data_IF_149344786010
#
_entry.id   IF_149344786010
#
_cell.length_a   1.000
_cell.length_b   1.000
_cell.length_c   1.000
_cell.angle_alpha   90.00
_cell.angle_beta   90.00
_cell.angle_gamma   90.00
#
_symmetry.space_group_name_H-M   'P 1'
#
loop_
_entity.id
_entity.type
_entity.pdbx_description
1 polymer ?
#
# COMPACT_ATOMS: atom_id res chain seq x y z
N UNK A 1 27.30 12.58 -15.12
CA UNK A 1 26.67 12.01 -14.01
C UNK A 1 25.84 11.03 -13.56
N UNK A 2 25.70 11.16 -12.05
CA UNK A 2 25.50 9.93 -11.51
C UNK A 2 24.04 9.71 -11.46
N UNK A 3 23.32 8.89 -11.32
CA UNK A 3 21.98 9.25 -11.78
C UNK A 3 21.25 9.43 -10.31
N UNK A 4 19.75 10.20 -10.08
CA UNK A 4 19.31 11.19 -9.26
C UNK A 4 19.31 9.37 -7.99
N UNK A 5 18.47 9.90 -6.97
CA UNK A 5 18.29 9.40 -5.95
C UNK A 5 16.56 8.35 -6.93
N UNK A 6 16.02 9.08 -7.04
CA UNK A 6 14.58 8.44 -7.69
C UNK A 6 14.84 7.74 -8.84
N UNK A 7 16.09 8.65 -9.68
CA UNK A 7 16.55 6.99 -10.79
C UNK A 7 17.16 5.87 -10.51
N UNK A 8 17.83 5.79 -9.83
CA UNK A 8 17.79 4.63 -9.04
C UNK A 8 17.06 3.80 -8.63
N UNK A 9 15.77 4.33 -7.64
CA UNK A 9 15.13 3.62 -6.91
C UNK A 9 13.97 3.01 -8.21
N UNK A 10 13.68 3.77 -8.85
CA UNK A 10 12.87 3.44 -10.47
C UNK A 10 13.87 2.26 -10.99
N UNK A 11 14.84 2.34 -11.52
CA UNK A 11 15.81 1.40 -12.29
C UNK A 11 16.01 0.15 -11.46
N UNK A 12 15.70 0.02 -9.55
CA UNK A 12 15.54 -1.56 -9.09
C UNK A 12 14.34 -1.18 -8.88
N UNK A 13 13.07 -0.63 -8.86
CA UNK A 13 11.56 -1.27 -9.00
C UNK A 13 11.17 -1.88 -9.97
N UNK A 14 11.69 -1.13 -11.30
CA UNK A 14 11.15 -1.89 -12.49
C UNK A 14 11.61 -3.08 -12.82
N UNK A 15 12.70 -3.83 -11.80
CA UNK A 15 13.55 -5.24 -12.16
C UNK A 15 12.92 -5.90 -11.03
N UNK A 16 11.27 -5.89 -10.38
CA UNK A 16 10.98 -6.36 -9.51
C UNK A 16 9.53 -5.89 -9.15
N UNK A 17 8.60 -4.99 -9.85
CA UNK A 17 7.50 -4.89 -10.67
C UNK A 17 6.57 -5.55 -11.38
N UNK A 18 7.18 -6.65 -12.30
CA UNK A 18 6.77 -7.56 -12.97
C UNK A 18 6.38 -8.85 -11.79
N UNK A 19 7.11 -8.69 -10.79
CA UNK A 19 6.48 -9.63 -9.76
C UNK A 19 5.29 -9.38 -8.98
N UNK A 20 5.07 -8.23 -8.79
CA UNK A 20 4.03 -7.62 -8.58
C UNK A 20 3.07 -7.59 -9.18
N UNK A 21 2.95 -6.98 -10.37
CA UNK A 21 1.93 -6.88 -11.26
C UNK A 21 1.18 -8.66 -11.88
N UNK A 22 2.73 -9.77 -12.33
CA UNK A 22 1.85 -10.52 -12.36
C UNK A 22 1.06 -11.42 -11.23
N UNK A 23 1.32 -11.47 -9.96
CA UNK A 23 0.53 -11.56 -8.57
C UNK A 23 -0.75 -10.78 -8.97
N UNK A 24 -0.94 -9.64 -9.13
CA UNK A 24 -2.16 -8.95 -9.10
C UNK A 24 -2.63 -9.47 -10.18
N UNK A 25 -2.33 -9.90 -10.76
CA UNK A 25 -2.92 -10.24 -12.46
C UNK A 25 -3.69 -11.49 -11.95
N UNK A 26 -2.63 -12.55 -11.39
CA UNK A 26 -3.46 -14.07 -10.93
C UNK A 26 -4.62 -13.40 -10.07
N UNK A 27 -4.73 -12.48 -9.26
CA UNK A 27 -5.74 -12.36 -7.70
C UNK A 27 -6.98 -11.56 -9.12
N UNK A 28 -6.81 -10.68 -9.98
CA UNK A 28 -7.48 -10.28 -10.78
C UNK A 28 -8.21 -11.04 -12.17
N UNK A 29 -7.80 -12.09 -12.18
CA UNK A 29 -8.00 -13.39 -13.36
C UNK A 29 -9.24 -13.57 -13.29
N UNK A 30 -10.19 -13.04 -14.26
CA UNK A 30 -11.84 -13.45 -14.45
C UNK A 30 -12.01 -15.25 -13.96
N UNK A 31 -13.37 -15.16 -13.94
CA UNK A 31 -13.75 -16.50 -13.56
C UNK A 31 -14.24 -16.92 -12.16
N UNK A 32 -14.73 -17.98 -12.00
CA UNK A 32 -15.35 -18.28 -10.85
C UNK A 32 -14.82 -18.05 -9.63
N UNK A 33 -15.14 -17.42 -8.25
CA UNK A 33 -14.41 -16.46 -7.21
C UNK A 33 -13.55 -15.83 -7.27
N UNK A 34 -14.19 -14.34 -8.29
CA UNK A 34 -13.67 -13.21 -8.43
C UNK A 34 -14.08 -12.26 -7.55
N UNK A 35 -15.69 -12.80 -7.41
CA UNK A 35 -15.83 -11.81 -6.01
C UNK A 35 -15.45 -12.39 -4.59
N UNK A 36 -15.11 -13.44 -4.45
CA UNK A 36 -14.50 -13.73 -2.92
C UNK A 36 -13.28 -13.42 -2.96
N UNK A 37 -12.30 -13.29 -4.47
CA UNK A 37 -11.29 -12.57 -4.15
C UNK A 37 -11.50 -11.26 -4.25
N UNK A 38 -12.24 -10.88 -4.53
CA UNK A 38 -12.29 -8.69 -4.40
C UNK A 38 -13.14 -8.68 -2.70
N UNK A 39 -13.29 -9.59 -2.05
CA UNK A 39 -13.77 -9.31 -0.67
C UNK A 39 -12.76 -9.28 0.51
N UNK A 40 -11.96 -10.96 -0.50
CA UNK A 40 -10.50 -11.30 0.60
C UNK A 40 -9.44 -9.83 0.45
N UNK A 41 -9.67 -9.39 -1.05
CA UNK A 41 -8.61 -7.76 -0.83
C UNK A 41 -8.99 -6.67 -0.76
N UNK A 42 -10.50 -6.46 -0.15
CA UNK A 42 -10.76 -4.79 0.50
C UNK A 42 -10.41 -5.41 2.26
N UNK A 43 -10.56 -6.47 2.23
CA UNK A 43 -10.35 -7.11 4.09
C UNK A 43 -8.49 -7.31 3.95
N UNK A 44 -7.73 -7.20 3.01
CA UNK A 44 -6.37 -7.51 3.42
C UNK A 44 -6.05 -6.00 3.26
N UNK A 45 -6.21 -5.39 2.22
CA UNK A 45 -5.80 -3.60 2.09
C UNK A 45 -6.06 -3.11 3.45
N UNK A 46 -7.67 -3.21 3.68
CA UNK A 46 -7.98 -2.31 4.95
C UNK A 46 -7.12 -2.27 6.03
N UNK A 47 -6.53 -3.49 6.29
CA UNK A 47 -5.58 -4.22 7.22
C UNK A 47 -3.76 -3.09 6.83
N UNK A 48 -3.94 -3.03 5.97
CA UNK A 48 -2.67 -2.36 5.47
C UNK A 48 -2.74 -0.80 5.05
N UNK A 49 -4.34 -0.23 4.69
CA UNK A 49 -4.15 0.88 4.81
C UNK A 49 -4.19 1.37 5.91
N UNK A 50 -4.68 1.15 6.91
CA UNK A 50 -5.09 1.67 8.20
C UNK A 50 -4.12 1.81 9.07
N UNK A 51 -2.84 1.22 8.41
CA UNK A 51 -1.56 0.95 9.36
C UNK A 51 -0.57 2.22 8.63
N UNK A 52 -1.37 2.70 7.13
CA UNK A 52 -0.06 4.01 6.93
C UNK A 52 0.18 5.05 7.40
N UNK A 53 -1.48 5.81 8.00
CA UNK A 53 -1.37 7.30 8.49
C UNK A 53 -0.14 7.07 9.91
N UNK A 54 -1.11 5.65 10.74
CA UNK A 54 -0.18 5.82 12.26
C UNK A 54 0.90 5.60 11.75
N UNK A 55 2.00 5.09 10.74
CA UNK A 55 3.57 4.52 10.65
C UNK A 55 3.98 6.10 10.14
N UNK A 56 3.13 6.71 9.30
CA UNK A 56 3.88 8.39 8.91
C UNK A 56 3.73 9.00 9.67
N UNK A 57 2.49 9.18 10.78
CA UNK A 57 2.56 10.03 12.07
C UNK A 57 3.68 9.78 12.90
N UNK A 58 3.80 8.47 13.12
CA UNK A 58 5.46 7.86 13.91
C UNK A 58 6.61 8.10 13.54
N UNK A 59 6.76 8.11 12.21
CA UNK A 59 7.99 8.43 11.22
C UNK A 59 8.22 9.58 11.56
N UNK A 60 7.31 10.87 11.41
CA UNK A 60 7.15 12.25 11.41
C UNK A 60 7.89 12.23 13.18
N UNK A 61 7.16 11.77 13.66
CA UNK A 61 7.37 12.09 15.37
C UNK A 61 9.26 11.50 15.28
N UNK A 62 9.32 10.53 14.96
CA UNK A 62 11.19 10.00 15.26
C UNK A 62 11.80 10.48 14.70
N UNK A 63 11.78 11.14 13.09
CA UNK A 63 12.40 12.10 12.49
C UNK A 63 12.70 13.33 13.34
N UNK A 64 11.25 14.20 13.85
CA UNK A 64 11.77 15.11 14.58
C UNK A 64 13.16 15.22 15.80
N UNK A 65 12.69 13.84 16.97
CA UNK A 65 13.48 13.80 17.45
C UNK A 65 14.69 13.54 16.96
N UNK A 66 15.58 13.54 15.73
CA UNK A 66 16.75 13.48 15.23
C UNK A 66 17.25 14.95 15.00
N UNK A 67 17.70 15.85 16.08
CA UNK A 67 17.83 17.19 15.70
C UNK A 67 19.25 17.48 15.14
N UNK A 68 19.66 17.03 14.61
CA UNK A 68 21.03 17.14 13.68
C UNK A 68 21.05 15.98 11.96
N UNK A 69 20.00 15.55 11.90
CA UNK A 69 19.75 15.20 10.62
C UNK A 69 19.44 15.84 9.47
N UNK A 70 19.76 16.51 8.47
CA UNK A 70 19.16 17.11 7.48
C UNK A 70 18.53 16.37 6.82
N UNK A 71 18.08 14.98 6.81
CA UNK A 71 16.64 14.13 6.12
C UNK A 71 15.46 14.70 6.90
N UNK A 72 15.61 14.50 8.36
CA UNK A 72 14.61 14.37 9.46
C UNK A 72 13.77 15.60 9.03
N UNK A 73 13.69 16.72 9.18
CA UNK A 73 13.23 18.02 9.06
C UNK A 73 11.78 17.99 7.77
N UNK A 74 12.53 17.53 6.71
CA UNK A 74 12.12 17.52 5.39
C UNK A 74 11.25 16.59 5.20
N UNK A 75 11.43 15.14 5.59
CA UNK A 75 11.05 14.14 5.87
C UNK A 75 9.66 13.88 6.83
N UNK A 76 9.60 14.71 7.93
CA UNK A 76 8.61 14.85 9.06
C UNK A 76 7.58 15.45 8.22
N UNK A 77 7.61 16.85 7.76
CA UNK A 77 6.49 17.81 6.67
C UNK A 77 5.91 16.98 6.19
N UNK A 78 6.83 15.88 5.05
CA UNK A 78 5.68 15.35 3.81
C UNK A 78 4.75 14.40 4.55
N UNK A 79 5.57 13.39 5.73
CA UNK A 79 5.10 12.68 6.41
C UNK A 79 3.82 13.03 6.78
N UNK A 80 3.88 14.14 7.49
CA UNK A 80 2.53 15.11 8.08
C UNK A 80 1.58 15.30 6.91
N UNK A 81 1.54 16.01 5.98
CA UNK A 81 0.75 16.17 4.78
C UNK A 81 0.34 15.16 4.25
N UNK A 82 1.13 13.95 3.70
CA UNK A 82 0.59 12.52 3.28
C UNK A 82 -0.01 11.67 4.41
N UNK A 83 -0.39 11.98 5.45
CA UNK A 83 -0.64 11.45 6.49
C UNK A 83 -2.31 12.16 6.60
N UNK A 84 -2.18 13.67 6.65
CA UNK A 84 -3.47 13.92 6.75
C UNK A 84 -4.09 13.94 5.63
N UNK A 85 -3.93 13.75 4.49
CA UNK A 85 -4.60 13.97 2.77
C UNK A 85 -4.94 12.32 2.92
N UNK A 86 -4.04 10.96 3.16
CA UNK A 86 -4.65 9.80 3.75
C UNK A 86 -5.46 9.31 4.84
N UNK A 87 -6.27 10.28 5.13
CA UNK A 87 -6.68 10.08 6.74
C UNK A 87 -8.07 9.60 6.32
N UNK A 88 -8.79 8.63 6.61
CA UNK A 88 -10.11 7.78 6.50
C UNK A 88 -10.18 7.12 5.18
N UNK A 89 -9.20 7.31 4.73
CA UNK A 89 -9.09 6.47 3.37
C UNK A 89 -9.25 4.52 3.58
N UNK A 90 -8.98 4.40 4.85
CA UNK A 90 -9.34 2.76 5.28
C UNK A 90 -11.04 2.78 5.34
N UNK A 91 -11.46 3.79 6.01
CA UNK A 91 -12.67 4.21 5.84
C UNK A 91 -13.71 3.83 4.61
N UNK A 92 -13.47 3.98 3.76
CA UNK A 92 -13.23 3.70 2.08
C UNK A 92 -13.59 2.56 2.02
N UNK A 93 -12.68 1.56 1.91
CA UNK A 93 -12.60 0.21 2.35
C UNK A 93 -13.74 -0.70 2.58
N UNK A 94 -13.61 -0.05 4.39
CA UNK A 94 -15.02 -0.44 4.93
C UNK A 94 -16.61 -0.25 4.28
N UNK A 95 -16.46 0.76 3.59
CA UNK A 95 -17.56 1.10 2.71
C UNK A 95 -17.71 0.04 1.80
N UNK A 96 -16.73 0.12 0.85
CA UNK A 96 -17.11 -0.75 -0.46
C UNK A 96 -17.71 -2.29 0.58
N UNK A 97 -16.90 -2.84 1.51
CA UNK A 97 -16.90 -3.74 2.36
C UNK A 97 -18.42 -4.17 2.16
N UNK A 98 -19.02 -3.41 2.99
CA UNK A 98 -20.75 -3.47 3.69
C UNK A 98 -21.08 -3.56 2.50
N UNK A 99 -20.60 -2.74 1.08
CA UNK A 99 -22.01 -2.90 0.02
C UNK A 99 -21.35 -4.64 -0.57
N UNK A 100 -20.06 -5.69 -0.21
CA UNK A 100 -19.91 -6.53 -0.93
C UNK A 100 -21.12 -7.51 0.11
N UNK A 101 -21.50 -6.74 1.59
CA UNK A 101 -22.48 -8.17 2.33
C UNK A 101 -21.24 -7.89 3.58
N UNK A 102 -20.06 -7.46 3.99
CA UNK A 102 -19.55 -7.42 5.17
C UNK A 102 -20.41 -7.27 6.37
N UNK A 103 -19.90 -7.93 7.56
CA UNK A 103 -20.60 -7.88 8.67
C UNK A 103 -19.91 -6.25 9.50
N UNK A 104 -20.82 -5.43 10.28
CA UNK A 104 -20.09 -4.68 11.05
C UNK A 104 -18.80 -5.30 11.90
N UNK A 105 -17.88 -4.74 11.73
CA UNK A 105 -16.44 -4.72 12.68
C UNK A 105 -16.14 -6.39 12.24
N UNK A 106 -16.72 -6.85 10.81
CA UNK A 106 -16.24 -7.61 10.91
C UNK A 106 -14.16 -7.44 10.49
N UNK A 107 -14.48 -6.67 9.25
CA UNK A 107 -12.91 -6.07 8.58
C UNK A 107 -12.07 -5.06 9.97
N UNK A 108 -12.75 -5.11 10.90
CA UNK A 108 -11.59 -4.04 12.05
C UNK A 108 -11.27 -4.82 13.41
N UNK A 109 -12.34 -6.38 13.52
CA UNK A 109 -11.84 -6.95 14.42
C UNK A 109 -11.13 -8.53 13.89
N UNK A 110 -11.14 -8.31 12.80
CA UNK A 110 -10.42 -9.36 12.20
C UNK A 110 -9.03 -9.74 12.72
N UNK A 111 -8.48 -10.96 13.36
CA UNK A 111 -6.98 -10.86 13.58
C UNK A 111 -5.87 -10.51 11.84
N UNK A 112 -5.42 -10.11 12.45
CA UNK A 112 -4.32 -9.53 11.05
C UNK A 112 -3.42 -10.78 10.78
N UNK A 113 -3.74 -11.11 9.61
CA UNK A 113 -2.69 -12.54 9.22
C UNK A 113 -1.16 -11.87 9.05
N UNK A 114 -0.49 -12.92 9.56
CA UNK A 114 0.80 -13.05 9.54
C UNK A 114 1.86 -12.39 8.61
N UNK A 115 1.62 -12.29 7.44
CA UNK A 115 2.14 -11.84 5.68
C UNK A 115 1.73 -10.30 6.07
N UNK A 116 0.34 -10.17 6.64
CA UNK A 116 -0.17 -8.67 6.65
C UNK A 116 1.03 -8.27 7.87
N UNK A 117 1.10 -8.56 8.71
CA UNK A 117 1.64 -8.11 9.75
C UNK A 117 3.19 -8.02 9.46
N UNK A 118 3.70 -9.22 8.65
CA UNK A 118 5.21 -9.07 8.37
C UNK A 118 5.40 -7.74 7.29
N UNK A 119 4.33 -7.30 6.26
CA UNK A 119 4.53 -6.55 5.12
C UNK A 119 4.63 -5.27 6.07
N UNK A 120 3.57 -4.88 7.06
CA UNK A 120 3.65 -3.49 7.58
C UNK A 120 4.43 -3.37 9.17
N UNK A 121 4.35 -4.50 9.74
CA UNK A 121 5.49 -4.65 10.79
C UNK A 121 6.90 -4.52 10.66
N UNK A 122 7.46 -4.42 9.57
CA UNK A 122 8.57 -3.96 8.69
C UNK A 122 8.86 -3.10 9.20
N UNK A 123 7.92 -2.37 8.69
CA UNK A 123 7.67 -0.60 8.07
C UNK A 123 8.18 0.07 9.60
N UNK A 124 7.58 -0.46 10.57
CA UNK A 124 7.58 -0.11 12.12
C UNK A 124 9.30 -0.55 12.55
N UNK A 125 9.82 -1.46 12.15
CA UNK A 125 10.93 -1.87 12.86
C UNK A 125 12.23 -1.03 12.26
N UNK A 126 12.16 -0.61 11.10
CA UNK A 126 13.16 -0.17 10.10
C UNK A 126 13.40 1.01 10.34
N UNK A 127 11.83 2.01 10.40
CA UNK A 127 11.56 3.38 10.68
C UNK A 127 12.08 3.63 12.71
N UNK A 128 12.02 2.37 13.56
CA UNK A 128 11.79 2.91 14.81
C UNK A 128 13.66 2.72 14.99
N UNK A 129 14.41 1.57 14.21
CA UNK A 129 15.52 0.95 14.73
C UNK A 129 16.73 1.20 13.44
N UNK A 130 15.88 1.95 12.71
CA UNK A 130 17.35 2.51 11.42
C UNK A 130 17.16 3.43 11.15
N UNK A 131 15.68 4.16 10.31
CA UNK A 131 15.97 5.23 10.04
C UNK A 131 14.39 5.68 9.23
N UNK A 132 13.76 6.74 9.28
CA UNK A 132 12.20 6.68 9.30
C UNK A 132 12.01 6.97 7.83
N UNK A 133 13.38 7.09 6.93
CA UNK A 133 13.56 7.41 5.27
C UNK A 133 12.97 6.21 5.12
N UNK A 134 13.33 4.65 5.30
CA UNK A 134 13.02 3.43 5.06
C UNK A 134 11.44 3.85 4.88
N UNK A 135 9.84 4.65 5.50
CA UNK A 135 9.06 4.13 5.11
C UNK A 135 8.75 4.93 3.80
N UNK A 136 9.50 5.87 3.09
CA UNK A 136 9.48 6.23 1.46
C UNK A 136 9.79 5.50 0.46
N UNK A 137 9.93 3.99 0.81
CA UNK A 137 10.35 2.65 0.22
C UNK A 137 8.59 2.00 -0.06
N UNK A 138 8.18 1.97 1.05
CA UNK A 138 7.09 1.60 1.18
C UNK A 138 5.75 2.30 0.69
N UNK A 139 5.57 3.96 0.79
CA UNK A 139 4.74 4.69 0.24
C UNK A 139 5.05 4.54 -1.17
N UNK A 140 6.56 4.27 -1.51
CA UNK A 140 6.62 4.16 -3.63
C UNK A 140 5.86 3.25 -3.74
N UNK A 141 5.92 1.91 -3.51
CA UNK A 141 5.88 0.83 -4.38
C UNK A 141 4.18 0.94 -3.89
N UNK A 142 3.16 1.61 -2.88
CA UNK A 142 1.54 1.76 -2.80
C UNK A 142 1.36 3.00 -3.70
N UNK A 143 1.98 3.97 -3.26
CA UNK A 143 1.45 5.00 -4.87
C UNK A 143 1.86 4.79 -5.93
N UNK A 144 2.61 3.92 -6.57
CA UNK A 144 3.41 4.00 -7.52
C UNK A 144 2.53 2.90 -8.56
N UNK A 145 1.83 2.14 -7.77
CA UNK A 145 1.07 0.66 -8.26
C UNK A 145 -0.59 1.42 -8.24
N UNK A 146 -1.23 2.43 -8.12
CA UNK A 146 -3.04 2.32 -8.45
C UNK A 146 -3.49 1.11 -9.70
N UNK A 147 -4.14 0.77 -9.42
CA UNK A 147 -5.48 0.05 -10.18
C UNK A 147 -5.67 1.04 -11.41
N UNK A 148 -5.17 0.17 -12.51
CA UNK A 148 -5.58 0.00 -13.98
C UNK A 148 -6.97 1.02 -14.36
N UNK A 149 -7.03 1.94 -14.79
CA UNK A 149 -8.25 2.76 -15.54
C UNK A 149 -8.95 1.80 -15.85
N UNK A 150 -10.59 1.95 -15.74
CA UNK A 150 -11.80 0.95 -15.78
C UNK A 150 -11.31 -0.48 -14.98
N UNK A 151 -10.22 -0.83 -14.15
CA UNK A 151 -10.53 -2.02 -13.00
C UNK A 151 -12.06 -2.15 -12.59
N UNK A 152 -12.15 -0.58 -12.17
CA UNK A 152 -13.60 -0.95 -11.19
C UNK A 152 -14.84 -1.40 -12.07
N UNK A 153 -15.04 -0.86 -13.33
CA UNK A 153 -15.71 -1.19 -14.39
C UNK A 153 -15.98 -2.74 -14.89
N UNK A 154 -14.85 -3.43 -14.26
CA UNK A 154 -14.61 -4.88 -15.58
C UNK A 154 -14.85 -5.50 -14.17
N UNK A 155 -14.34 -5.21 -13.12
CA UNK A 155 -14.81 -6.31 -11.52
C UNK A 155 -16.19 -5.98 -11.28
N UNK A 156 -16.95 -4.93 -11.04
CA UNK A 156 -18.52 -4.56 -11.20
C UNK A 156 -19.39 -5.53 -11.80
N UNK A 157 -18.72 -5.68 -13.41
CA UNK A 157 -19.48 -6.58 -14.31
C UNK A 157 -19.18 -7.71 -14.18
N UNK A 158 -17.97 -8.54 -13.97
CA UNK A 158 -17.65 -9.54 -13.95
C UNK A 158 -17.88 -10.28 -12.40
N UNK A 159 -18.21 -9.95 -10.87
CA UNK A 159 -19.03 -10.11 -10.12
C UNK A 159 -20.09 -9.98 -10.11
N UNK A 160 -20.69 -9.49 -10.14
CA UNK A 160 -21.94 -9.05 -10.35
C UNK A 160 -21.93 -8.22 -8.82
N UNK A 161 -21.11 -7.97 -8.31
CA UNK A 161 -21.38 -6.75 -6.91
C UNK A 161 -21.78 -5.50 -7.72
N UNK A 162 -22.57 -4.76 -6.63
CA UNK A 162 -22.83 -3.41 -7.02
C UNK A 162 -21.94 -2.30 -7.13
N UNK A 163 -21.99 -1.43 -7.75
CA UNK A 163 -20.96 -0.35 -9.10
C UNK A 163 -20.27 0.36 -7.27
N UNK A 164 -21.09 0.38 -6.51
CA UNK A 164 -20.80 1.17 -5.08
C UNK A 164 -19.49 0.29 -4.29
N UNK A 165 -19.55 -1.06 -4.50
CA UNK A 165 -18.91 -1.68 -4.23
C UNK A 165 -17.14 -1.70 -4.27
N UNK A 166 -17.00 -0.67 -5.75
CA UNK A 166 -15.82 -0.50 -6.04
C UNK A 166 -15.26 0.89 -6.27
N UNK A 167 -16.16 1.90 -5.25
CA UNK A 167 -15.40 2.95 -5.27
C UNK A 167 -14.06 3.14 -4.95
N UNK A 168 -13.87 2.75 -3.59
CA UNK A 168 -12.53 2.70 -3.68
C UNK A 168 -11.06 3.04 -4.46
N UNK A 169 -11.39 1.30 -5.36
CA UNK A 169 -10.71 0.96 -6.51
C UNK A 169 -11.01 2.26 -7.69
N UNK A 170 -12.03 2.61 -8.06
CA UNK A 170 -12.57 3.81 -9.18
C UNK A 170 -11.90 5.18 -8.54
N UNK A 171 -11.83 5.51 -7.65
CA UNK A 171 -10.93 6.72 -6.82
C UNK A 171 -9.92 6.77 -6.72
N UNK A 172 -8.67 5.42 -6.60
CA UNK A 172 -7.61 5.79 -6.74
C UNK A 172 -6.77 5.64 -8.10
N UNK A 173 -7.73 5.22 -9.00
CA UNK A 173 -7.79 5.12 -10.29
C UNK A 173 -7.87 6.57 -10.88
N UNK A 174 -9.00 7.05 -10.92
CA UNK A 174 -9.37 7.73 -11.17
C UNK A 174 -8.43 9.47 -10.67
N UNK A 175 -8.02 9.11 -9.42
CA UNK A 175 -7.60 10.64 -8.33
C UNK A 175 -5.99 9.96 -9.06
N UNK A 176 -5.27 10.36 -10.00
CA UNK A 176 -4.18 10.98 -10.53
C UNK A 176 -4.09 12.53 -9.00
N UNK A 177 -4.00 12.38 -7.94
CA UNK A 177 -3.64 13.20 -7.00
C UNK A 177 -2.16 13.27 -7.17
N UNK A 178 -1.41 13.08 -8.00
CA UNK A 178 0.54 13.72 -8.31
C UNK A 178 0.98 12.91 -7.04
N UNK A 179 0.73 12.25 -5.95
CA UNK A 179 1.46 11.75 -4.60
C UNK A 179 2.43 10.74 -5.20
N UNK A 180 2.62 10.02 -6.15
CA UNK A 180 4.18 9.33 -7.01
C UNK A 180 5.28 10.73 -7.25
N UNK A 181 4.51 11.71 -8.07
CA UNK A 181 5.39 12.99 -8.71
C UNK A 181 5.57 13.69 -7.27
N UNK A 182 5.32 13.75 -6.30
CA UNK A 182 5.46 14.16 -4.70
C UNK A 182 6.58 13.76 -4.05
N UNK A 183 6.64 12.43 -4.01
CA UNK A 183 7.54 11.86 -3.40
C UNK A 183 8.75 11.80 -3.78
N UNK A 184 8.43 11.60 -5.17
CA UNK A 184 9.80 11.72 -6.41
C UNK A 184 10.64 13.12 -6.13
N UNK A 185 9.61 13.82 -6.15
CA UNK A 185 10.53 14.92 -5.80
C UNK A 185 11.11 15.29 -4.16
N UNK A 186 10.40 14.79 -3.17
CA UNK A 186 11.01 14.48 -2.01
C UNK A 186 12.23 14.07 -2.14
N UNK A 187 11.88 12.68 -2.87
CA UNK A 187 13.47 11.72 -2.65
C UNK A 187 14.63 12.52 -3.19
N UNK A 188 14.38 13.11 -4.45
CA UNK A 188 15.51 13.82 -5.22
C UNK A 188 15.95 15.09 -4.76
N UNK A 189 15.08 15.53 -3.53
CA UNK A 189 15.29 16.57 -2.93
C UNK A 189 16.34 16.43 -1.51
N UNK A 190 15.77 15.55 -1.04
CA UNK A 190 16.17 14.74 0.33
C UNK A 190 18.16 14.29 0.54
N UNK A 191 19.40 15.61 0.81
CA UNK A 191 20.33 14.61 1.13
C UNK A 191 20.47 13.60 1.39
N UNK A 192 20.00 12.70 0.96
CA UNK A 192 20.47 11.09 1.02
C UNK A 192 21.30 10.25 1.06
N UNK A 193 21.49 9.86 2.43
CA UNK A 193 23.35 9.04 2.11
C UNK A 193 22.99 7.96 1.46
N UNK A 194 24.42 7.36 1.11
CA UNK A 194 23.89 5.77 0.78
C UNK A 194 23.55 4.58 1.29
N UNK A 195 23.51 4.80 3.20
CA UNK A 195 22.93 3.91 3.71
C UNK A 195 21.56 4.03 3.41
N UNK A 196 20.93 5.31 3.36
CA UNK A 196 19.40 5.73 3.40
C UNK A 196 18.85 5.59 2.19
N UNK A 197 19.81 5.44 1.19
CA UNK A 197 19.17 5.39 -0.40
C UNK A 197 18.63 3.61 -0.37
N UNK A 198 19.73 2.77 0.49
CA UNK A 198 19.88 1.18 0.49
C UNK A 198 18.49 0.97 1.29
N UNK A 199 18.42 1.75 2.42
CA UNK A 199 17.56 1.46 3.50
C UNK A 199 15.73 1.70 2.69
N UNK A 200 15.86 3.13 1.99
CA UNK A 200 14.87 2.97 0.95
C UNK A 200 14.72 2.05 -0.07
N UNK A 201 15.64 1.57 -0.71
CA UNK A 201 15.64 0.65 -1.46
C UNK A 201 14.96 -0.92 -0.94
N UNK A 202 15.64 -1.31 0.16
CA UNK A 202 15.65 -2.72 0.54
C UNK A 202 13.59 -2.48 0.70
N UNK A 203 13.42 -1.57 2.10
CA UNK A 203 12.18 -1.12 2.21
C UNK A 203 10.84 -1.21 0.80
N UNK A 204 11.06 -0.68 -0.24
CA UNK A 204 10.76 -1.10 -1.50
C UNK A 204 10.83 -2.54 -1.99
N UNK A 205 11.66 -2.80 -1.93
CA UNK A 205 12.17 -4.50 -2.22
C UNK A 205 10.94 -5.16 -1.55
N UNK A 206 11.29 -4.68 -0.08
CA UNK A 206 10.23 -6.18 0.63
C UNK A 206 8.89 -5.90 0.38
N UNK A 207 8.23 -4.46 0.09
CA UNK A 207 7.10 -4.24 0.10
C UNK A 207 6.60 -4.55 -1.26
N UNK A 208 7.31 -4.52 -2.75
CA UNK A 208 6.85 -5.40 -3.78
C UNK A 208 6.98 -6.61 -3.15
N UNK A 209 8.05 -7.25 -2.73
CA UNK A 209 7.86 -8.93 -2.56
C UNK A 209 6.39 -9.29 -1.51
N UNK A 210 6.45 -8.90 -0.58
CA UNK A 210 5.11 -8.86 0.49
C UNK A 210 3.78 -8.65 0.08
N UNK A 211 3.77 -7.75 -0.59
CA UNK A 211 2.42 -7.46 -1.69
C UNK A 211 2.11 -8.26 -2.61
N UNK A 212 3.07 -8.90 -3.68
CA UNK A 212 2.89 -10.04 -4.10
C UNK A 212 2.72 -11.57 -3.83
N UNK A 213 3.42 -11.52 -2.77
CA UNK A 213 2.61 -12.23 -1.75
C UNK A 213 1.49 -12.87 -0.85
N UNK A 214 1.13 -11.42 -0.49
CA UNK A 214 -0.47 -11.14 -0.01
C UNK A 214 -1.81 -11.65 -1.49
N UNK A 215 -1.15 -11.01 -2.48
CA UNK A 215 -2.05 -10.94 -4.06
C UNK A 215 -2.05 -12.36 -4.24
N UNK A 216 -0.44 -12.96 -4.23
CA UNK A 216 -1.12 -14.77 -4.39
C UNK A 216 -1.90 -15.67 -3.21
N UNK A 217 -1.40 -15.12 -2.13
CA UNK A 217 -2.09 -16.00 -1.24
C UNK A 217 -4.07 -15.71 -1.68
N UNK A 218 -4.15 -14.31 -1.77
CA UNK A 218 -5.57 -14.34 -2.31
C UNK A 218 -6.38 -14.85 -3.40
N UNK A 219 -5.43 -14.91 -4.64
CA UNK A 219 -5.53 -15.56 -5.75
C UNK A 219 -5.52 -17.28 -5.66
N UNK A 220 -4.93 -18.12 -4.40
CA UNK A 220 -5.08 -19.16 -4.20
C UNK A 220 -5.76 -19.27 -3.32
N UNK A 221 -6.92 -18.43 -2.70
CA UNK A 221 -7.78 -18.92 -1.76
C UNK A 221 -8.83 -19.73 -2.14
N UNK A 222 -9.38 -20.86 -1.49
CA UNK A 222 -10.59 -21.46 -1.95
C UNK A 222 -11.77 -20.70 -2.60
N UNK A 223 -12.44 -20.94 -3.25
CA UNK A 223 -13.94 -20.27 -3.47
C UNK A 223 -14.70 -20.50 -2.38
N UNK A 224 -15.61 -20.01 -2.03
CA UNK A 224 -16.27 -19.54 -1.07
C UNK A 224 -15.98 -18.65 0.33
N UNK A 225 -16.33 -17.59 0.28
CA UNK A 225 -16.73 -16.38 0.90
C UNK A 225 -17.55 -17.16 2.33
N UNK A 226 -16.87 -17.68 3.10
CA UNK A 226 -17.77 -17.88 4.40
C UNK A 226 -17.73 -16.44 5.27
N UNK A 227 -18.78 -15.98 5.65
CA UNK A 227 -18.80 -14.34 6.48
C UNK A 227 -18.24 -15.30 7.90
N UNK A 228 -17.78 -14.04 8.53
CA UNK A 228 -17.31 -14.66 9.80
C UNK A 228 -19.06 -15.21 11.05
N UNK A 229 -20.04 -15.13 10.68
CA UNK A 229 -21.46 -15.18 10.61
C UNK A 229 -22.25 -16.25 9.94
N UNK A 230 -21.70 -17.03 9.42
CA UNK A 230 -22.34 -17.93 8.16
C UNK A 230 -22.08 -19.11 9.70
#
# INVERSE_FOLDING_TARGET
MSPSAVANLRLELSLVEPVLWTSAARMWRSGPGLADRYRRYLSAMHQVIRASVPLMERAAVRCEALPRDPVGRPLARYLRAHAEEERGHDEWLLADAAVTGAAPGELTDAVTPAHVAALVGAQYYWLEHSHPVALLGYIAVLEGNAPAPGLAARLARETGLPQAAFATVRLHADLDDGHSADLERLIDELPLDAAQRSLVAVSALHTVASLAELFDRIAAAPTGWESAHD
#
